data_IF_204753662071
#
_entry.id   IF_204753662071
#
_cell.length_a   1.000
_cell.length_b   1.000
_cell.length_c   1.000
_cell.angle_alpha   90.00
_cell.angle_beta   90.00
_cell.angle_gamma   90.00
#
_symmetry.space_group_name_H-M   'P 1'
#
loop_
_entity.id
_entity.type
_entity.pdbx_description
1 polymer ?
#
# COMPACT_ATOMS: atom_id res chain seq x y z
N UNK A 1 -19.18 -27.66 15.33
CA UNK A 1 -18.07 -28.69 14.77
C UNK A 1 -17.30 -27.99 13.54
N UNK A 2 -18.15 -27.57 12.18
CA UNK A 2 -17.78 -27.74 11.55
C UNK A 2 -16.70 -25.91 11.20
N UNK A 3 -17.71 -25.12 12.20
CA UNK A 3 -16.95 -23.35 12.38
C UNK A 3 -16.00 -23.33 13.16
N UNK A 4 -15.61 -24.48 13.93
CA UNK A 4 -13.87 -24.59 14.38
C UNK A 4 -13.06 -24.82 13.24
N UNK A 5 -13.51 -25.89 12.65
CA UNK A 5 -12.14 -26.81 11.70
C UNK A 5 -12.32 -25.17 10.75
N UNK A 6 -13.11 -24.66 10.24
CA UNK A 6 -12.83 -23.54 9.44
C UNK A 6 -12.51 -22.19 9.95
N UNK A 7 -12.35 -22.15 11.38
CA UNK A 7 -11.76 -20.74 12.11
C UNK A 7 -10.70 -21.25 12.00
N UNK A 8 -10.05 -21.94 12.02
CA UNK A 8 -8.79 -23.05 12.00
C UNK A 8 -8.04 -22.98 10.48
N UNK A 9 -8.93 -23.65 10.02
CA UNK A 9 -8.73 -23.31 8.55
C UNK A 9 -7.58 -21.84 7.94
N UNK A 10 -9.21 -21.29 8.25
CA UNK A 10 -8.61 -19.50 8.29
C UNK A 10 -7.50 -18.80 9.07
N UNK A 11 -7.42 -19.13 10.12
CA UNK A 11 -6.41 -18.74 10.65
C UNK A 11 -4.73 -19.19 10.22
N UNK A 12 -4.88 -20.91 9.99
CA UNK A 12 -3.65 -20.72 8.88
C UNK A 12 -3.35 -20.51 7.76
N UNK A 13 -4.66 -19.75 6.54
CA UNK A 13 -4.08 -19.35 5.65
C UNK A 13 -3.77 -18.16 5.91
N UNK A 14 -4.42 -17.13 7.27
CA UNK A 14 -3.55 -16.05 7.16
C UNK A 14 -2.13 -15.97 8.07
N UNK A 15 -1.82 -17.13 8.69
CA UNK A 15 -0.38 -17.21 9.54
C UNK A 15 0.56 -17.70 8.05
N UNK A 16 -0.08 -18.49 6.90
CA UNK A 16 0.94 -18.72 5.89
C UNK A 16 0.88 -17.41 4.64
N UNK A 17 -0.20 -16.55 4.95
CA UNK A 17 -0.28 -15.51 4.18
C UNK A 17 0.81 -14.73 4.54
N UNK A 18 1.00 -14.38 5.63
CA UNK A 18 1.91 -13.33 6.50
C UNK A 18 3.22 -13.65 6.66
N UNK A 19 3.62 -15.09 6.49
CA UNK A 19 5.13 -15.46 6.92
C UNK A 19 5.23 -15.54 5.63
N UNK A 20 4.66 -15.89 4.08
CA UNK A 20 5.38 -15.60 3.39
C UNK A 20 5.61 -13.85 3.06
N UNK A 21 4.86 -13.18 3.22
CA UNK A 21 4.93 -11.35 3.16
C UNK A 21 6.39 -11.36 3.72
N UNK A 22 6.59 -11.75 5.01
CA UNK A 22 7.52 -11.54 5.80
C UNK A 22 8.92 -11.86 5.24
N UNK A 23 8.52 -13.35 4.38
CA UNK A 23 9.72 -13.84 4.33
C UNK A 23 10.58 -13.19 2.93
N UNK A 24 9.75 -12.65 2.18
CA UNK A 24 9.81 -11.97 1.55
C UNK A 24 9.89 -10.33 0.60
N UNK A 25 9.89 -9.83 2.36
CA UNK A 25 9.08 -8.57 2.10
C UNK A 25 9.80 -6.96 1.62
N UNK A 26 11.23 -7.36 1.23
CA UNK A 26 11.85 -6.26 0.39
C UNK A 26 11.39 -6.35 -1.44
N UNK A 27 11.27 -7.56 -1.60
CA UNK A 27 10.14 -7.96 -2.73
C UNK A 27 8.80 -7.60 -2.84
N UNK A 28 8.20 -7.75 -2.18
CA UNK A 28 6.79 -7.54 -1.92
C UNK A 28 6.65 -5.95 -1.87
N UNK A 29 7.34 -5.33 -0.78
CA UNK A 29 7.17 -4.19 -0.56
C UNK A 29 7.58 -3.35 -2.03
N UNK A 30 8.46 -4.01 -2.46
CA UNK A 30 9.00 -2.79 -3.71
C UNK A 30 7.59 -2.93 -4.92
N UNK A 31 7.19 -4.36 -5.08
CA UNK A 31 6.14 -4.75 -5.91
C UNK A 31 4.98 -3.57 -5.19
N UNK A 32 4.78 -3.55 -4.00
CA UNK A 32 3.55 -2.53 -3.57
C UNK A 32 3.86 -1.11 -3.69
N UNK A 33 4.99 -0.47 -3.72
CA UNK A 33 5.43 0.28 -3.75
C UNK A 33 5.29 1.25 -5.10
N UNK A 34 5.38 0.33 -5.99
CA UNK A 34 5.45 0.39 -7.56
C UNK A 34 3.57 0.75 -7.83
N UNK A 35 2.80 -0.49 -7.56
CA UNK A 35 1.68 -0.03 -7.56
C UNK A 35 0.70 1.16 -7.27
N UNK A 36 1.84 1.21 -5.99
CA UNK A 36 0.86 2.80 -5.12
C UNK A 36 1.43 3.67 -6.23
N UNK A 37 2.48 3.89 -6.67
CA UNK A 37 3.01 4.86 -7.66
C UNK A 37 2.07 5.11 -8.80
N UNK A 38 2.05 4.00 -9.46
CA UNK A 38 1.42 3.85 -10.56
C UNK A 38 0.09 4.64 -10.38
N UNK A 39 -0.43 4.09 -9.26
CA UNK A 39 -1.99 4.54 -9.12
C UNK A 39 -2.38 6.13 -8.52
N UNK A 40 -1.61 6.44 -7.84
CA UNK A 40 -1.84 7.32 -7.23
C UNK A 40 -0.61 9.37 -7.00
N UNK A 41 0.69 8.82 -7.98
CA UNK A 41 1.51 9.60 -8.26
C UNK A 41 0.42 10.96 -9.02
N UNK A 42 -0.09 10.98 -10.06
CA UNK A 42 -1.03 11.68 -10.61
C UNK A 42 -1.70 12.57 -9.64
N UNK A 43 -2.34 12.03 -8.73
CA UNK A 43 -3.19 12.36 -7.47
C UNK A 43 -2.46 13.15 -6.41
N UNK A 44 -1.31 12.67 -5.96
CA UNK A 44 -0.47 13.32 -5.36
C UNK A 44 0.04 14.38 -5.74
N UNK A 45 0.04 14.70 -7.42
CA UNK A 45 0.31 15.89 -7.96
C UNK A 45 -0.69 17.09 -7.83
N UNK A 46 -1.78 16.52 -7.94
CA UNK A 46 -3.29 17.53 -7.76
C UNK A 46 -3.53 18.18 -6.54
N UNK A 47 -2.75 17.03 -5.53
CA UNK A 47 -3.38 17.60 -4.14
C UNK A 47 -1.84 18.39 -3.63
N UNK A 48 -0.78 18.29 -4.38
CA UNK A 48 0.14 19.28 -4.26
C UNK A 48 0.25 20.54 -4.78
N UNK A 49 -1.00 20.94 -6.48
CA UNK A 49 -1.16 22.06 -6.83
C UNK A 49 -2.27 22.53 -5.86
N UNK A 50 -3.00 21.61 -5.35
CA UNK A 50 -3.82 22.86 -4.15
C UNK A 50 -3.34 23.20 -2.63
N UNK A 51 -2.27 23.04 -2.76
CA UNK A 51 -1.49 23.36 -1.13
C UNK A 51 -0.49 24.73 -1.43
N UNK A 52 -0.86 25.57 -1.06
CA UNK A 52 -0.66 26.93 -1.22
C UNK A 52 0.40 27.12 -0.75
N UNK A 53 0.72 26.58 0.96
CA UNK A 53 1.86 26.42 1.96
C UNK A 53 2.79 25.85 1.20
N UNK A 54 2.92 24.89 -0.23
CA UNK A 54 4.12 24.41 -0.48
C UNK A 54 5.08 25.29 -1.69
N UNK A 55 6.49 25.68 -1.42
CA UNK A 55 7.33 26.34 -2.18
C UNK A 55 7.89 25.11 -3.45
N UNK A 56 6.69 24.12 -3.69
CA UNK A 56 7.34 23.06 -4.81
C UNK A 56 5.99 23.04 -6.38
N UNK A 57 6.47 23.51 -7.13
CA UNK A 57 5.55 23.80 -7.98
C UNK A 57 5.24 22.49 -9.05
N UNK A 58 4.17 22.11 -9.08
CA UNK A 58 3.72 20.92 -9.71
C UNK A 58 3.79 20.64 -11.05
N UNK A 59 3.85 22.27 -11.54
CA UNK A 59 4.01 21.90 -13.19
C UNK A 59 5.48 21.77 -13.57
N UNK A 60 6.55 22.51 -12.82
CA UNK A 60 7.62 22.17 -13.09
C UNK A 60 8.76 21.73 -12.68
N UNK A 61 7.93 20.87 -11.15
CA UNK A 61 8.99 19.69 -10.21
C UNK A 61 7.52 18.99 -9.70
N UNK A 62 7.53 18.15 -10.56
CA UNK A 62 6.17 16.70 -9.79
C UNK A 62 7.00 15.92 -9.79
N UNK A 63 6.06 15.07 -8.80
CA UNK A 63 6.67 14.19 -7.70
C UNK A 63 6.33 13.16 -8.96
N UNK A 64 7.54 12.39 -9.56
CA UNK A 64 7.97 11.35 -9.97
C UNK A 64 7.36 10.57 -9.40
N UNK A 65 6.73 8.96 -9.82
CA UNK A 65 6.50 7.64 -9.37
C UNK A 65 7.31 6.89 -8.86
N UNK A 66 8.99 7.37 -9.31
CA UNK A 66 10.15 6.84 -8.01
C UNK A 66 10.15 7.57 -6.97
N UNK A 67 9.92 8.91 -6.61
CA UNK A 67 9.81 10.05 -5.88
C UNK A 67 8.75 9.23 -4.99
N UNK A 68 7.78 9.17 -5.36
CA UNK A 68 5.81 8.61 -4.77
C UNK A 68 6.46 7.26 -4.43
N UNK A 69 7.40 6.22 -4.50
CA UNK A 69 7.37 4.96 -3.87
C UNK A 69 8.55 5.09 -3.00
N UNK A 70 9.62 5.84 -2.93
CA UNK A 70 10.62 6.21 -1.93
C UNK A 70 9.90 6.82 -0.83
N UNK A 71 9.22 7.78 -1.03
CA UNK A 71 8.24 8.92 0.15
C UNK A 71 7.70 7.69 1.45
N UNK A 72 6.69 6.82 0.53
CA UNK A 72 5.44 6.18 1.52
C UNK A 72 6.18 5.01 2.71
N UNK A 73 6.09 5.19 3.86
CA UNK A 73 6.89 4.25 4.38
C UNK A 73 5.58 3.26 5.42
N UNK A 74 6.50 1.84 4.76
CA UNK A 74 5.44 0.89 5.12
C UNK A 74 5.41 0.71 6.93
N UNK A 75 3.44 0.74 6.96
CA UNK A 75 3.87 0.34 8.87
C UNK A 75 3.14 -0.63 9.25
N UNK A 76 2.31 -1.56 7.98
CA UNK A 76 1.81 -2.52 8.67
C UNK A 76 1.03 -3.80 7.40
N UNK A 77 1.54 -4.67 7.91
CA UNK A 77 0.00 -5.41 6.33
C UNK A 77 -0.86 -6.41 7.51
N UNK A 78 -1.91 -6.20 6.73
CA UNK A 78 -3.44 -6.86 7.05
C UNK A 78 -3.81 -7.80 6.08
N UNK A 79 -4.25 -9.05 7.07
CA UNK A 79 -4.57 -10.37 6.23
C UNK A 79 -6.05 -10.61 6.66
N UNK A 80 -6.74 -10.64 5.83
CA UNK A 80 -8.36 -11.25 5.75
C UNK A 80 -8.24 -12.68 5.75
N UNK A 81 -9.23 -13.65 5.98
CA UNK A 81 -9.62 -14.73 6.11
C UNK A 81 -9.66 -15.75 4.86
N UNK A 82 -9.80 -14.70 3.89
CA UNK A 82 -9.51 -14.90 2.20
C UNK A 82 -8.29 -15.19 1.77
N UNK A 83 -7.20 -14.56 2.55
CA UNK A 83 -5.98 -14.50 1.83
C UNK A 83 -5.43 -13.01 1.17
N UNK A 84 -6.22 -12.46 0.96
CA UNK A 84 -6.20 -11.24 0.18
C UNK A 84 -5.46 -10.24 1.61
N UNK A 85 -4.65 -9.54 1.40
CA UNK A 85 -3.81 -8.54 2.57
C UNK A 85 -3.74 -7.27 1.97
N UNK A 86 -3.80 -6.28 2.79
CA UNK A 86 -3.48 -4.61 2.52
C UNK A 86 -2.02 -4.62 3.23
N UNK A 87 -1.11 -3.79 2.08
CA UNK A 87 -0.39 -2.84 2.97
C UNK A 87 -0.96 -1.50 3.19
N UNK A 88 -0.20 -1.51 4.79
CA UNK A 88 -0.80 0.05 4.83
C UNK A 88 0.82 0.94 5.01
N UNK A 89 0.57 1.77 4.26
CA UNK A 89 1.97 3.24 4.25
C UNK A 89 1.79 4.33 4.63
N UNK A 90 2.30 4.96 5.19
CA UNK A 90 2.51 6.67 5.35
C UNK A 90 2.34 7.13 4.69
N UNK A 91 2.40 8.39 4.29
CA UNK A 91 2.16 9.33 3.01
C UNK A 91 3.11 10.05 3.11
N UNK A 92 4.12 10.20 3.62
CA UNK A 92 5.00 11.39 3.73
C UNK A 92 4.28 13.01 3.44
N UNK A 93 2.97 12.82 4.02
CA UNK A 93 2.49 13.88 4.23
C UNK A 93 2.18 14.52 2.25
N UNK A 94 2.06 13.59 1.53
CA UNK A 94 1.67 14.09 0.10
C UNK A 94 0.65 14.11 -0.04
N UNK A 95 -0.50 13.62 0.97
CA UNK A 95 -1.64 13.65 1.06
C UNK A 95 -2.65 14.36 2.00
N UNK A 96 -1.38 15.18 2.38
CA UNK A 96 -1.87 15.96 4.21
C UNK A 96 -1.99 15.15 5.33
N UNK A 97 -1.30 13.67 5.51
CA UNK A 97 -1.45 13.09 6.45
C UNK A 97 -2.02 12.13 6.08
N UNK A 98 -3.00 11.62 5.21
CA UNK A 98 -3.66 10.00 4.51
C UNK A 98 -2.74 8.88 4.92
N UNK A 99 -3.41 7.39 5.01
CA UNK A 99 -2.77 6.77 4.89
C UNK A 99 -2.98 6.41 3.01
N UNK A 100 -1.79 5.28 2.82
CA UNK A 100 -1.98 4.81 1.87
C UNK A 100 -1.70 3.62 1.79
N UNK A 101 -3.15 2.90 1.01
CA UNK A 101 -3.02 1.59 0.82
C UNK A 101 -2.57 0.96 -0.21
N UNK A 102 -2.05 -0.68 -0.36
CA UNK A 102 -1.91 -1.34 -1.34
C UNK A 102 -2.88 -3.00 -0.99
N UNK A 103 -3.88 -3.44 -2.04
CA UNK A 103 -4.32 -4.37 -1.63
C UNK A 103 -3.66 -5.55 -2.82
N UNK A 104 -3.86 -6.75 -2.25
CA UNK A 104 -3.24 -7.82 -3.15
C UNK A 104 -3.49 -9.57 -2.81
N UNK A 105 -2.71 -10.32 -3.45
CA UNK A 105 -2.92 -11.29 -3.29
C UNK A 105 -1.68 -12.08 -3.21
N UNK A 106 -1.31 -13.22 -2.61
CA UNK A 106 -0.02 -13.91 -2.92
C UNK A 106 0.30 -14.78 -4.66
N UNK A 107 -0.82 -14.98 -5.76
CA UNK A 107 -1.22 -15.31 -6.82
C UNK A 107 -1.18 -14.47 -7.85
N UNK A 108 -1.97 -13.28 -7.24
CA UNK A 108 -2.13 -12.22 -8.44
C UNK A 108 -1.10 -10.73 -8.23
N UNK A 109 -0.42 -10.86 -6.97
CA UNK A 109 0.63 -9.57 -6.15
C UNK A 109 -0.56 -8.77 -6.56
N UNK A 110 0.13 -7.59 -6.48
CA UNK A 110 -0.74 -5.97 -5.99
C UNK A 110 -1.76 -5.89 -7.18
N UNK A 111 -2.95 -5.30 -6.06
CA UNK A 111 -4.07 -5.35 -7.24
C UNK A 111 -4.53 -4.29 -7.75
N UNK A 112 -4.31 -3.28 -6.40
CA UNK A 112 -4.71 -2.02 -7.05
C UNK A 112 -4.47 -1.19 -5.46
N UNK A 113 -4.42 -0.01 -5.26
CA UNK A 113 -3.83 1.05 -4.37
C UNK A 113 -5.15 2.66 -4.00
N UNK A 114 -5.40 2.58 -2.80
CA UNK A 114 -5.69 3.81 -2.25
C UNK A 114 -5.50 4.69 -1.40
N UNK A 115 -6.00 5.76 -1.52
CA UNK A 115 -5.68 6.51 -0.14
C UNK A 115 -6.92 6.40 1.24
N UNK A 116 -6.74 6.29 2.24
CA UNK A 116 -7.88 5.92 3.18
C UNK A 116 -7.21 7.20 4.49
N UNK A 117 -8.53 7.46 4.86
CA UNK A 117 -8.67 8.80 5.80
C UNK A 117 -9.85 9.80 5.62
#
# INVERSE_FOLDING_TARGET
>A
LDVEIEKKASWTRVTNVMKKLLADQEVWDKSLRAMAAQKLTAQANEWLADNDQTDRDPEKDPITGDEFARRIILTEFSVSPGGRFTAWYEDDDMFWGHVVTVDGTLKKGPIGADIQG
#
